data_IF_007418770617
#
_entry.id   IF_007418770617
#
_cell.length_a   1.000
_cell.length_b   1.000
_cell.length_c   1.000
_cell.angle_alpha   90.00
_cell.angle_beta   90.00
_cell.angle_gamma   90.00
#
_symmetry.space_group_name_H-M   'P 1'
#
loop_
_entity.id
_entity.type
_entity.pdbx_description
1 polymer ?
#
# COMPACT_ATOMS: atom_id res chain seq x y z
N UNK A 1 7.63 -32.37 -13.41
CA UNK A 1 8.52 -31.56 -12.87
C UNK A 1 7.80 -29.95 -11.87
N UNK A 2 8.28 -30.48 -10.83
CA UNK A 2 8.11 -29.15 -9.71
C UNK A 2 8.31 -27.82 -9.49
N UNK A 3 7.44 -27.14 -10.19
CA UNK A 3 8.18 -25.59 -10.12
C UNK A 3 8.22 -25.44 -9.05
N UNK A 4 9.89 -25.02 -8.75
CA UNK A 4 9.85 -24.24 -7.20
C UNK A 4 8.88 -23.18 -7.20
N UNK A 5 9.02 -23.17 -6.16
CA UNK A 5 7.98 -21.76 -5.68
C UNK A 5 9.12 -20.63 -5.73
N UNK A 6 8.78 -19.69 -6.78
CA UNK A 6 9.28 -18.45 -6.81
C UNK A 6 8.89 -17.31 -6.16
N UNK A 7 9.32 -17.02 -4.96
CA UNK A 7 8.66 -15.88 -4.17
C UNK A 7 8.76 -14.00 -5.23
N UNK A 8 9.66 -14.18 -5.98
CA UNK A 8 9.63 -13.12 -7.00
C UNK A 8 8.58 -12.58 -7.80
N UNK A 9 7.75 -13.69 -8.25
CA UNK A 9 6.41 -13.94 -8.78
C UNK A 9 4.98 -13.31 -7.82
N UNK A 10 5.28 -13.16 -6.96
CA UNK A 10 4.11 -12.92 -5.79
C UNK A 10 4.83 -11.17 -5.84
N UNK A 11 5.69 -10.72 -5.87
CA UNK A 11 6.32 -9.85 -5.60
C UNK A 11 6.03 -8.93 -6.88
N UNK A 12 6.20 -9.51 -8.12
CA UNK A 12 6.40 -8.53 -9.64
C UNK A 12 4.49 -8.27 -9.79
N UNK A 13 4.10 -9.52 -9.65
CA UNK A 13 1.74 -9.67 -9.15
C UNK A 13 1.43 -8.96 -8.58
N UNK A 14 2.06 -8.44 -7.24
CA UNK A 14 1.17 -7.35 -6.30
C UNK A 14 1.86 -6.09 -6.74
N UNK A 15 3.38 -5.84 -7.67
CA UNK A 15 3.46 -4.67 -8.43
C UNK A 15 2.74 -4.06 -8.98
N UNK A 16 2.37 -4.99 -10.20
CA UNK A 16 2.20 -4.91 -11.30
C UNK A 16 0.73 -4.58 -10.86
N UNK A 17 -0.42 -5.24 -9.86
CA UNK A 17 -1.63 -5.02 -9.34
C UNK A 17 -1.92 -3.29 -8.86
N UNK A 18 -0.60 -2.82 -8.09
CA UNK A 18 -1.26 -1.63 -7.30
C UNK A 18 -0.02 -0.44 -8.37
N UNK A 19 0.88 -0.71 -8.82
CA UNK A 19 1.17 0.78 -9.21
C UNK A 19 0.49 1.73 -9.85
N UNK A 20 -0.68 0.95 -10.98
CA UNK A 20 -1.28 1.46 -11.77
C UNK A 20 -2.41 2.64 -10.97
N UNK A 21 -2.54 2.09 -9.93
CA UNK A 21 -3.35 3.19 -8.87
C UNK A 21 -3.42 3.84 -7.99
N UNK A 22 -1.64 3.69 -7.38
CA UNK A 22 -0.76 4.14 -6.37
C UNK A 22 -1.15 5.73 -6.29
N UNK A 23 -1.03 6.53 -7.55
CA UNK A 23 -1.04 7.94 -7.51
C UNK A 23 -2.75 8.05 -7.64
N UNK A 24 -3.37 7.77 -7.76
CA UNK A 24 -4.87 8.25 -7.37
C UNK A 24 -4.99 7.93 -6.18
N UNK A 25 -4.77 6.53 -5.19
CA UNK A 25 -4.92 6.80 -3.88
C UNK A 25 -4.41 7.56 -3.03
N UNK A 26 -3.27 7.94 -3.87
CA UNK A 26 -2.15 9.09 -3.17
C UNK A 26 -3.04 10.39 -2.96
N UNK A 27 -3.50 10.51 -4.55
CA UNK A 27 -4.23 12.33 -4.36
C UNK A 27 -5.27 11.86 -3.47
N UNK A 28 -5.90 11.08 -3.78
CA UNK A 28 -7.35 11.17 -2.63
C UNK A 28 -6.95 10.88 -1.32
N UNK A 29 -5.98 10.13 -0.94
CA UNK A 29 -5.56 10.14 0.22
C UNK A 29 -5.26 12.15 0.98
N UNK A 30 -4.41 12.69 0.02
CA UNK A 30 -3.83 13.96 0.24
C UNK A 30 -5.12 14.93 0.01
N UNK A 31 -5.57 14.46 -0.73
CA UNK A 31 -7.66 15.22 -0.52
C UNK A 31 -8.31 15.09 0.69
N UNK A 32 -8.66 14.04 0.78
CA UNK A 32 -9.55 13.63 2.19
C UNK A 32 -9.12 14.44 3.28
N UNK A 33 -7.01 13.88 3.55
CA UNK A 33 -7.05 14.87 5.02
C UNK A 33 -6.72 16.62 4.67
N UNK A 34 -6.79 16.65 3.80
CA UNK A 34 -6.99 18.27 3.33
C UNK A 34 -8.16 18.80 4.37
N UNK A 35 -9.06 18.14 3.58
CA UNK A 35 -11.13 18.47 4.06
C UNK A 35 -10.78 17.78 5.43
N UNK A 36 -10.70 17.07 6.11
CA UNK A 36 -10.37 16.73 7.46
C UNK A 36 -9.85 18.15 8.53
N UNK A 37 -8.89 18.53 7.80
CA UNK A 37 -7.94 19.27 8.38
C UNK A 37 -8.44 20.83 8.33
N UNK A 38 -9.59 21.34 7.09
CA UNK A 38 -10.45 22.30 7.23
C UNK A 38 -11.51 22.35 7.86
N UNK A 39 -12.20 21.01 8.16
CA UNK A 39 -13.18 21.09 9.26
C UNK A 39 -12.90 20.50 10.60
N UNK A 40 -11.40 20.14 10.73
CA UNK A 40 -11.05 20.20 12.49
C UNK A 40 -10.33 21.81 12.58
N UNK A 41 -10.32 22.77 11.34
CA UNK A 41 -9.75 24.17 12.26
C UNK A 41 -11.20 25.11 11.84
N UNK A 42 -12.54 23.97 11.50
CA UNK A 42 -13.74 24.80 11.71
C UNK A 42 -13.23 26.18 10.17
N UNK A 43 -12.82 25.63 9.32
CA UNK A 43 -12.36 26.71 7.98
C UNK A 43 -13.59 26.09 7.33
N UNK A 44 -14.05 24.98 7.19
CA UNK A 44 -15.12 24.66 6.25
C UNK A 44 -16.07 23.90 6.74
N UNK A 45 -17.26 24.09 6.83
CA UNK A 45 -18.44 22.87 7.41
C UNK A 45 -18.21 21.34 6.78
N UNK A 46 -18.66 20.65 7.49
CA UNK A 46 -18.59 19.10 6.76
C UNK A 46 -20.47 19.07 5.87
N UNK A 47 -21.31 20.21 6.26
CA UNK A 47 -22.33 20.45 5.70
C UNK A 47 -21.97 20.94 4.70
N UNK A 48 -21.00 21.73 3.85
CA UNK A 48 -20.27 22.54 2.77
C UNK A 48 -20.82 21.41 2.03
N UNK A 49 -21.78 21.83 0.83
CA UNK A 49 -21.74 21.19 -0.67
C UNK A 49 -20.38 20.62 -1.41
N UNK A 50 -19.62 21.96 -1.36
CA UNK A 50 -18.50 21.36 -1.93
C UNK A 50 -17.06 20.44 -1.00
N UNK A 51 -17.44 20.73 0.37
CA UNK A 51 -17.26 19.44 1.44
C UNK A 51 -17.31 18.48 0.62
N UNK A 52 -18.78 18.08 0.41
CA UNK A 52 -19.39 16.76 1.04
C UNK A 52 -19.18 16.15 -0.91
N UNK A 53 -19.09 16.90 -1.86
CA UNK A 53 -18.18 16.49 -3.00
C UNK A 53 -17.01 15.70 -3.03
N UNK A 54 -15.95 16.96 -2.65
CA UNK A 54 -14.95 16.38 -2.62
C UNK A 54 -14.43 14.98 -1.99
N UNK A 55 -15.18 15.09 -0.26
CA UNK A 55 -14.99 14.09 0.46
C UNK A 55 -15.33 12.77 0.06
N UNK A 56 -16.70 12.86 -0.63
CA UNK A 56 -17.04 11.91 -0.95
C UNK A 56 -16.52 11.39 -2.53
N UNK A 57 -15.12 12.06 -2.99
CA UNK A 57 -14.97 10.93 -4.17
C UNK A 57 -13.65 10.70 -3.65
N UNK A 58 -12.93 11.41 -2.88
CA UNK A 58 -11.84 11.37 -2.12
C UNK A 58 -11.83 10.10 -1.21
N UNK A 59 -13.02 9.85 -0.18
CA UNK A 59 -13.22 8.55 0.70
C UNK A 59 -14.07 7.36 -0.47
N UNK A 60 -14.72 7.80 -1.61
CA UNK A 60 -15.16 6.99 -2.84
C UNK A 60 -13.55 6.11 -2.96
N UNK A 61 -12.74 6.39 -3.72
CA UNK A 61 -11.24 5.68 -4.54
C UNK A 61 -11.10 4.50 -2.93
N UNK A 62 -11.09 4.48 -1.63
CA UNK A 62 -10.53 3.73 -0.70
C UNK A 62 -11.80 2.63 -0.84
N UNK A 63 -13.42 3.54 -0.31
CA UNK A 63 -14.46 2.43 -0.74
C UNK A 63 -14.64 1.59 -1.78
N UNK A 64 -14.28 2.21 -2.96
CA UNK A 64 -14.07 1.13 -4.47
C UNK A 64 -13.02 1.05 -4.35
N UNK A 65 -12.12 0.29 -3.94
CA UNK A 65 -11.04 0.00 -3.93
C UNK A 65 -11.01 -1.57 -4.42
N UNK A 66 -12.18 -1.92 -4.02
CA UNK A 66 -12.19 -3.79 -4.59
C UNK A 66 -12.63 -3.55 -6.39
N UNK A 67 -13.16 -2.18 -6.97
CA UNK A 67 -13.29 -2.21 -8.24
C UNK A 67 -12.02 -2.19 -9.04
N UNK A 68 -11.05 -1.26 -8.26
CA UNK A 68 -9.68 -0.49 -8.83
C UNK A 68 -8.60 -1.74 -8.77
N UNK A 69 -9.12 -2.34 -7.93
CA UNK A 69 -7.92 -4.11 -7.88
C UNK A 69 -8.46 -4.90 -8.52
N UNK A 70 -9.39 -4.85 -9.02
CA UNK A 70 -10.62 -5.96 -9.88
C UNK A 70 -10.02 -5.92 -11.44
N UNK A 71 -9.64 -4.62 -11.69
CA UNK A 71 -9.44 -3.73 -13.03
C UNK A 71 -7.92 -4.13 -13.26
N UNK A 72 -6.54 -3.69 -12.27
CA UNK A 72 -5.53 -4.20 -12.54
C UNK A 72 -5.32 -5.51 -12.17
N UNK A 73 -5.49 -6.86 -11.48
CA UNK A 73 -5.72 -7.76 -11.10
C UNK A 73 -5.99 -8.23 -12.42
N UNK A 74 -6.95 -7.87 -13.24
CA UNK A 74 -7.41 -8.58 -14.32
C UNK A 74 -6.67 -8.83 -15.61
N UNK A 75 -5.63 -7.17 -15.38
CA UNK A 75 -5.06 -6.88 -16.88
C UNK A 75 -3.93 -8.02 -16.62
N UNK A 76 -2.97 -7.37 -14.96
CA UNK A 76 -1.67 -8.06 -14.78
C UNK A 76 -1.89 -9.89 -14.63
N UNK A 77 -2.72 -10.26 -14.56
CA UNK A 77 -3.16 -11.92 -14.97
C UNK A 77 -3.52 -12.52 -15.82
N UNK A 78 -4.25 -11.89 -17.12
CA UNK A 78 -4.81 -11.69 -18.28
C UNK A 78 -5.77 -12.24 -18.52
N UNK A 79 -7.26 -11.65 -17.36
CA UNK A 79 -8.37 -12.65 -17.43
C UNK A 79 -8.87 -11.36 -17.56
N UNK A 80 -10.51 -11.86 -18.20
CA UNK A 80 -11.32 -10.21 -18.48
C UNK A 80 -11.99 -9.99 -17.64
N UNK A 81 -11.44 -8.35 -18.02
CA UNK A 81 -11.65 -7.34 -16.95
C UNK A 81 -13.50 -7.36 -16.45
N UNK A 82 -14.06 -7.25 -16.97
CA UNK A 82 -15.90 -7.31 -17.05
C UNK A 82 -16.54 -8.07 -16.00
N UNK A 83 -16.14 -9.53 -16.42
CA UNK A 83 -16.25 -10.41 -15.36
C UNK A 83 -15.32 -10.87 -14.08
N UNK A 84 -14.08 -10.08 -14.02
CA UNK A 84 -13.28 -9.94 -12.84
C UNK A 84 -14.41 -8.71 -11.89
N UNK A 85 -14.93 -7.36 -12.12
CA UNK A 85 -15.80 -6.62 -12.18
C UNK A 85 -16.85 -7.43 -11.30
N UNK A 86 -17.61 -8.35 -11.69
CA UNK A 86 -18.51 -9.05 -10.60
C UNK A 86 -17.78 -9.36 -9.46
N UNK A 87 -17.02 -9.37 -9.12
CA UNK A 87 -16.56 -9.86 -7.81
C UNK A 87 -17.36 -8.35 -6.75
N UNK A 88 -16.13 -7.15 -6.92
CA UNK A 88 -16.54 -6.36 -6.40
C UNK A 88 -18.17 -5.47 -6.72
N UNK A 89 -18.64 -5.82 -7.11
CA UNK A 89 -20.26 -5.52 -7.76
C UNK A 89 -20.88 -6.67 -6.34
N UNK A 90 -20.85 -7.88 -6.44
CA UNK A 90 -21.78 -8.64 -5.48
C UNK A 90 -21.19 -8.17 -3.74
N UNK A 91 -19.65 -7.71 -3.78
CA UNK A 91 -19.38 -7.30 -2.61
C UNK A 91 -20.04 -5.39 -2.21
N UNK A 92 -20.42 -4.62 -3.35
CA UNK A 92 -20.53 -3.96 -2.90
C UNK A 92 -22.28 -3.79 -2.53
N UNK A 93 -22.89 -4.86 -3.37
CA UNK A 93 -24.74 -4.48 -3.73
C UNK A 93 -25.06 -4.29 -1.98
N UNK A 94 -26.05 -3.36 -2.32
CA UNK A 94 -26.52 -2.84 -0.85
C UNK A 94 -27.27 -3.94 0.19
N UNK A 95 -28.22 -4.87 -0.81
CA UNK A 95 -28.31 -5.84 0.13
C UNK A 95 -27.22 -7.18 0.53
N UNK A 96 -26.74 -6.69 -0.19
CA UNK A 96 -24.92 -8.14 0.87
C UNK A 96 -24.64 -7.36 2.04
N UNK A 97 -23.76 -5.98 1.42
CA UNK A 97 -22.95 -5.39 1.99
C UNK A 97 -23.66 -4.70 3.44
N UNK A 98 -25.41 -4.30 3.22
CA UNK A 98 -25.72 -3.58 4.94
C UNK A 98 -25.55 -4.96 5.70
N UNK A 99 -25.96 -6.17 4.96
CA UNK A 99 -26.59 -6.91 5.55
C UNK A 99 -25.35 -7.36 6.99
N UNK A 100 -24.36 -7.66 5.78
CA UNK A 100 -22.91 -8.44 6.72
C UNK A 100 -22.30 -7.27 7.50
N UNK A 101 -22.37 -6.08 6.92
CA UNK A 101 -21.65 -4.92 7.85
C UNK A 101 -22.35 -4.68 8.91
N UNK A 102 -23.83 -5.04 9.38
CA UNK A 102 -24.52 -4.55 10.47
C UNK A 102 -24.17 -5.67 11.37
N UNK A 103 -22.89 -6.66 10.74
CA UNK A 103 -23.58 -8.05 12.00
C UNK A 103 -23.94 -9.30 11.57
N UNK A 104 -24.66 -8.64 10.47
CA UNK A 104 -25.83 -9.84 10.03
C UNK A 104 -24.87 -11.44 8.85
N UNK A 105 -25.86 -12.64 8.88
CA UNK A 105 -25.68 -13.40 8.54
C UNK A 105 -26.44 -13.89 6.97
N UNK A 106 -25.76 -14.59 6.09
CA UNK A 106 -26.58 -15.35 4.99
C UNK A 106 -26.29 -16.45 4.72
N UNK A 107 -27.15 -17.55 3.91
CA UNK A 107 -26.99 -18.96 4.19
C UNK A 107 -26.30 -19.18 2.74
N UNK A 108 -25.51 -19.19 1.99
CA UNK A 108 -24.93 -19.45 0.81
C UNK A 108 -24.56 -21.17 0.68
N UNK A 109 -25.37 -21.92 0.08
CA UNK A 109 -25.61 -23.13 0.38
C UNK A 109 -25.73 -23.85 1.29
N UNK A 110 -25.10 -24.69 1.73
CA UNK A 110 -24.93 -25.28 3.28
C UNK A 110 -23.96 -24.22 4.44
N UNK A 111 -23.18 -23.14 3.99
CA UNK A 111 -22.41 -22.46 4.41
C UNK A 111 -23.37 -21.01 4.95
N UNK A 112 -22.72 -20.76 6.24
CA UNK A 112 -22.86 -19.66 6.68
C UNK A 112 -21.84 -18.53 6.99
N UNK A 113 -22.55 -17.83 5.77
CA UNK A 113 -21.29 -16.23 5.53
C UNK A 113 -21.29 -15.40 6.52
N UNK A 114 -20.21 -15.19 7.24
CA UNK A 114 -20.35 -14.30 8.26
C UNK A 114 -20.16 -12.85 8.43
N UNK A 115 -20.55 -11.94 9.40
CA UNK A 115 -20.02 -10.70 9.40
C UNK A 115 -19.04 -10.14 8.76
N UNK A 116 -19.08 -9.63 7.32
CA UNK A 116 -17.15 -9.21 6.99
C UNK A 116 -17.90 -7.38 6.62
N UNK A 117 -16.63 -7.04 6.33
CA UNK A 117 -16.82 -5.65 5.89
C UNK A 117 -15.50 -5.82 4.36
N UNK A 118 -16.48 -5.52 3.25
CA UNK A 118 -15.52 -5.96 1.86
C UNK A 118 -15.41 -4.69 0.98
N UNK A 119 -16.12 -3.38 1.56
CA UNK A 119 -15.71 -2.18 1.19
C UNK A 119 -14.13 -2.02 1.34
N UNK A 120 -13.08 -1.20 0.48
CA UNK A 120 -12.28 -1.29 0.85
C UNK A 120 -10.92 -2.30 1.08
N UNK A 121 -12.06 -3.92 0.60
CA UNK A 121 -11.01 -5.27 0.87
C UNK A 121 -9.98 -5.33 -0.28
N UNK A 122 -8.85 -5.83 0.10
CA UNK A 122 -8.14 -5.98 -0.94
C UNK A 122 -7.54 -7.88 -0.95
N UNK A 123 -7.58 -8.34 -0.04
CA UNK A 123 -6.89 -9.94 0.03
C UNK A 123 -8.46 -10.72 -0.84
N UNK A 124 -9.70 -10.57 -0.33
CA UNK A 124 -10.76 -10.90 -1.45
C UNK A 124 -10.63 -11.21 -2.83
N UNK A 125 -10.39 -9.80 -2.90
CA UNK A 125 -10.60 -9.69 -5.01
C UNK A 125 -9.46 -10.11 -4.97
N UNK A 126 -7.88 -10.08 -4.64
CA UNK A 126 -7.07 -10.67 -5.23
C UNK A 126 -7.08 -12.36 -5.67
N UNK A 127 -8.03 -12.72 -4.42
CA UNK A 127 -7.75 -14.39 -4.56
C UNK A 127 -8.88 -14.94 -5.30
N UNK A 128 -9.86 -14.05 -5.76
CA UNK A 128 -11.30 -14.45 -6.12
C UNK A 128 -10.41 -13.99 -7.99
N UNK A 129 -10.12 -13.41 -8.57
CA UNK A 129 -9.22 -13.00 -10.24
C UNK A 129 -8.32 -13.69 -10.43
N UNK A 130 -7.62 -13.90 -9.22
CA UNK A 130 -6.63 -15.20 -9.12
C UNK A 130 -7.32 -16.51 -9.47
N UNK A 131 -8.36 -17.08 -8.73
CA UNK A 131 -9.53 -17.80 -9.13
C UNK A 131 -10.02 -17.98 -10.76
N UNK A 132 -10.29 -16.76 -10.95
CA UNK A 132 -11.10 -16.29 -12.49
C UNK A 132 -9.99 -16.62 -13.38
N UNK A 133 -8.48 -16.47 -13.08
CA UNK A 133 -7.62 -16.56 -14.12
C UNK A 133 -7.60 -18.28 -14.56
N UNK A 134 -7.29 -19.29 -13.65
CA UNK A 134 -7.65 -20.44 -13.73
C UNK A 134 -8.95 -21.11 -14.28
N UNK A 135 -10.59 -20.50 -13.57
CA UNK A 135 -11.41 -21.38 -14.65
C UNK A 135 -12.02 -20.30 -16.18
N UNK A 136 -11.66 -19.45 -15.76
CA UNK A 136 -11.55 -18.48 -17.28
C UNK A 136 -10.91 -19.31 -18.73
N UNK A 137 -9.86 -19.91 -18.36
CA UNK A 137 -8.92 -21.05 -19.25
C UNK A 137 -10.09 -21.78 -19.72
N UNK A 138 -10.50 -22.63 -19.06
CA UNK A 138 -11.07 -24.00 -19.96
C UNK A 138 -12.30 -24.06 -20.42
N UNK A 139 -12.92 -22.48 -20.33
CA UNK A 139 -14.10 -21.86 -20.94
C UNK A 139 -13.84 -21.16 -22.64
N UNK A 140 -12.65 -20.94 -22.73
CA UNK A 140 -12.11 -20.19 -23.87
C UNK A 140 -12.43 -21.87 -24.67
N UNK A 141 -12.47 -22.70 -24.33
CA UNK A 141 -12.63 -23.66 -25.37
C UNK A 141 -14.41 -24.42 -25.33
N UNK A 142 -15.13 -23.47 -25.02
CA UNK A 142 -16.24 -23.59 -25.23
C UNK A 142 -16.54 -22.94 -26.66
N UNK A 143 -17.99 -23.87 -27.27
CA UNK A 143 -17.96 -23.23 -28.89
C UNK A 143 -18.39 -21.81 -29.19
N UNK A 144 -17.86 -21.05 -30.18
CA UNK A 144 -18.28 -19.92 -30.47
C UNK A 144 -19.36 -19.15 -30.19
N UNK A 145 -20.56 -20.03 -30.50
CA UNK A 145 -21.87 -19.27 -30.58
C UNK A 145 -22.19 -19.12 -29.19
N UNK A 146 -21.88 -19.92 -28.00
CA UNK A 146 -22.45 -19.96 -26.81
C UNK A 146 -21.45 -19.60 -25.59
N UNK A 147 -19.66 -19.23 -25.96
CA UNK A 147 -19.19 -18.95 -25.31
C UNK A 147 -19.22 -17.53 -24.61
N UNK A 148 -19.64 -16.57 -25.73
CA UNK A 148 -19.75 -15.12 -25.13
C UNK A 148 -21.00 -15.33 -23.74
N UNK A 149 -21.90 -16.03 -23.89
CA UNK A 149 -22.88 -15.93 -22.67
C UNK A 149 -22.60 -16.68 -21.58
N UNK A 150 -21.97 -18.48 -21.80
CA UNK A 150 -21.92 -19.17 -20.53
C UNK A 150 -20.56 -19.36 -20.09
N UNK A 151 -19.45 -18.40 -20.78
CA UNK A 151 -18.31 -18.05 -20.18
C UNK A 151 -18.62 -17.44 -18.69
N UNK A 152 -18.95 -15.85 -18.63
CA UNK A 152 -19.28 -15.16 -17.67
C UNK A 152 -20.68 -16.16 -16.68
N UNK A 153 -21.55 -16.78 -17.40
CA UNK A 153 -22.65 -17.38 -15.82
C UNK A 153 -21.62 -18.64 -15.50
N UNK A 154 -20.55 -19.56 -15.77
CA UNK A 154 -19.68 -20.52 -15.30
C UNK A 154 -18.94 -19.14 -14.53
N UNK A 155 -18.05 -18.61 -14.86
CA UNK A 155 -17.42 -18.14 -13.61
C UNK A 155 -17.83 -17.53 -12.95
N UNK A 156 -18.80 -16.97 -13.23
CA UNK A 156 -19.82 -16.42 -11.66
C UNK A 156 -20.62 -17.24 -10.61
N UNK A 157 -21.03 -18.33 -11.49
CA UNK A 157 -21.46 -19.58 -10.77
C UNK A 157 -20.50 -20.28 -9.46
N UNK A 158 -19.24 -20.37 -10.43
CA UNK A 158 -17.91 -20.58 -9.68
C UNK A 158 -16.96 -19.77 -9.01
N UNK A 159 -16.64 -18.62 -8.90
CA UNK A 159 -16.06 -17.99 -8.49
C UNK A 159 -16.70 -16.98 -7.05
N UNK A 160 -17.82 -16.51 -7.40
CA UNK A 160 -19.04 -15.87 -6.81
C UNK A 160 -18.87 -16.52 -4.94
N UNK A 161 -19.38 -18.08 -5.27
CA UNK A 161 -19.56 -19.04 -3.96
C UNK A 161 -18.67 -19.42 -3.55
N UNK A 162 -17.31 -19.03 -4.03
CA UNK A 162 -15.78 -19.33 -3.74
C UNK A 162 -15.22 -18.24 -2.93
N UNK A 163 -15.60 -17.11 -3.21
CA UNK A 163 -15.39 -15.72 -2.98
C UNK A 163 -15.79 -15.68 -1.22
N UNK A 164 -17.19 -15.50 -1.14
CA UNK A 164 -17.94 -15.72 0.17
C UNK A 164 -17.98 -17.18 0.98
N UNK A 165 -17.69 -17.69 0.52
CA UNK A 165 -17.52 -19.05 1.72
C UNK A 165 -16.05 -19.34 1.55
N UNK A 166 -14.86 -18.90 1.17
CA UNK A 166 -13.58 -19.30 1.11
C UNK A 166 -12.67 -17.76 1.13
N UNK A 167 -12.65 -17.48 0.13
CA UNK A 167 -11.57 -15.92 0.03
C UNK A 167 -12.35 -14.88 0.75
N UNK A 168 -13.56 -14.34 1.05
CA UNK A 168 -13.76 -13.71 2.24
C UNK A 168 -13.90 -13.58 3.30
N UNK A 169 -13.93 -14.92 4.24
CA UNK A 169 -13.41 -15.11 5.57
C UNK A 169 -12.15 -15.15 6.15
N UNK A 170 -11.07 -16.26 4.44
CA UNK A 170 -9.92 -16.48 4.81
C UNK A 170 -8.80 -14.82 4.58
N UNK A 171 -9.54 -13.73 3.39
CA UNK A 171 -8.58 -12.99 3.57
C UNK A 171 -9.03 -11.66 4.78
N UNK A 172 -10.58 -11.91 5.57
CA UNK A 172 -10.36 -10.89 6.40
C UNK A 172 -9.67 -11.78 7.80
N UNK A 173 -9.70 -13.01 8.11
CA UNK A 173 -8.97 -13.60 8.59
C UNK A 173 -7.21 -13.73 8.26
N UNK A 174 -6.38 -13.57 7.65
CA UNK A 174 -5.07 -13.57 7.02
C UNK A 174 -5.44 -12.02 7.45
N UNK A 175 -5.82 -10.48 6.96
CA UNK A 175 -5.81 -9.10 7.63
C UNK A 175 -5.48 -9.01 9.02
N UNK A 176 -6.84 -10.19 9.78
CA UNK A 176 -6.88 -10.18 11.58
C UNK A 176 -5.53 -10.37 12.28
N UNK A 177 -4.97 -11.70 11.22
CA UNK A 177 -3.66 -11.87 11.76
C UNK A 177 -2.53 -11.18 11.72
N UNK A 178 -2.28 -10.75 10.62
CA UNK A 178 -1.59 -9.87 10.11
C UNK A 178 -1.47 -8.39 10.98
N UNK A 179 -2.72 -8.06 11.22
CA UNK A 179 -3.02 -6.72 12.14
C UNK A 179 -2.58 -7.11 13.34
N UNK A 180 -2.87 -8.34 13.99
CA UNK A 180 -3.03 -8.37 15.42
C UNK A 180 -1.64 -8.86 15.46
N UNK A 181 -0.60 -8.99 14.78
CA UNK A 181 0.85 -9.56 14.96
C UNK A 181 1.48 -8.54 15.04
N UNK A 182 1.51 -7.74 14.10
CA UNK A 182 2.41 -6.31 13.61
C UNK A 182 1.80 -5.41 15.05
N UNK A 183 0.65 -4.76 15.70
CA UNK A 183 0.10 -4.58 16.79
C UNK A 183 0.78 -5.21 17.83
N UNK A 184 0.60 -6.35 18.11
CA UNK A 184 1.44 -6.87 19.47
C UNK A 184 2.82 -6.58 19.22
N UNK A 185 3.54 -6.89 18.24
CA UNK A 185 5.12 -6.58 17.99
C UNK A 185 5.21 -4.60 18.78
N UNK A 186 4.24 -4.03 17.82
CA UNK A 186 4.37 -2.55 18.03
C UNK A 186 4.20 -2.12 20.16
N UNK A 187 3.00 -2.69 20.28
CA UNK A 187 2.55 -2.60 21.40
C UNK A 187 3.27 -3.36 22.40
N UNK A 188 4.44 -3.96 22.58
CA UNK A 188 5.65 -4.67 23.23
C UNK A 188 6.36 -3.26 23.60
N UNK A 189 6.71 -3.07 22.60
CA UNK A 189 7.93 -1.60 22.00
C UNK A 189 7.49 -0.63 20.54
N UNK A 190 6.87 -0.07 20.78
CA UNK A 190 7.03 0.92 19.30
C UNK A 190 7.90 1.42 19.07
N UNK A 191 9.06 1.94 19.77
CA UNK A 191 10.88 1.77 18.95
C UNK A 191 11.38 1.26 18.67
N UNK A 192 11.72 -0.11 18.90
CA UNK A 192 12.07 -0.93 18.09
C UNK A 192 10.97 -1.57 17.24
N UNK A 193 10.20 -1.75 17.36
CA UNK A 193 9.38 -1.53 15.90
C UNK A 193 9.09 -0.29 14.92
N UNK A 194 9.70 0.22 15.07
CA UNK A 194 9.44 1.66 14.31
C UNK A 194 11.12 1.73 13.52
N UNK A 195 12.23 1.06 14.60
CA UNK A 195 13.65 1.06 14.68
C UNK A 195 13.57 -0.11 13.46
N UNK A 196 13.08 -1.30 13.73
CA UNK A 196 13.14 -2.48 12.62
C UNK A 196 12.60 -2.03 11.14
N UNK A 197 10.98 -1.33 11.38
CA UNK A 197 10.49 -1.04 10.15
C UNK A 197 11.48 -0.08 9.31
N UNK A 198 11.92 1.23 9.88
CA UNK A 198 12.55 1.63 9.04
C UNK A 198 13.85 1.52 8.43
N UNK A 199 14.64 0.37 9.23
CA UNK A 199 15.71 -0.37 8.69
C UNK A 199 15.51 -1.22 7.63
N UNK A 200 14.60 -2.23 7.77
CA UNK A 200 13.74 -3.30 6.61
C UNK A 200 13.26 -2.92 5.40
N UNK A 201 12.32 -1.39 5.38
CA UNK A 201 11.80 -1.47 4.60
C UNK A 201 12.20 -0.82 2.90
N UNK A 202 13.38 -0.57 3.11
CA UNK A 202 14.47 -0.31 1.87
C UNK A 202 14.95 -0.97 1.17
N UNK A 203 15.06 -2.01 1.69
CA UNK A 203 15.55 -3.58 1.37
C UNK A 203 14.25 -4.31 0.63
N UNK A 204 13.73 -4.00 1.88
CA UNK A 204 12.02 -4.41 0.72
C UNK A 204 11.65 -4.02 -0.29
N UNK A 205 11.72 -2.87 -0.45
CA UNK A 205 11.65 -1.83 -1.60
C UNK A 205 12.36 -2.18 -3.18
N UNK A 206 13.95 -2.66 -2.52
CA UNK A 206 14.96 -3.09 -3.93
C UNK A 206 14.21 -4.01 -4.39
N UNK A 207 13.50 -5.31 -3.86
CA UNK A 207 13.18 -6.42 -4.09
C UNK A 207 11.88 -6.36 -4.22
N UNK A 208 10.98 -5.43 -4.18
CA UNK A 208 9.93 -5.16 -4.61
C UNK A 208 8.84 -5.45 -3.42
N UNK A 209 9.27 -6.11 -2.58
CA UNK A 209 8.52 -7.02 -1.27
C UNK A 209 7.55 -6.05 -0.66
N UNK A 210 7.82 -4.84 -0.39
CA UNK A 210 6.86 -3.71 0.24
C UNK A 210 5.47 -3.41 -0.14
N UNK A 211 4.96 -4.06 -1.13
CA UNK A 211 4.17 -4.31 -1.88
C UNK A 211 3.30 -5.03 -0.86
N UNK A 212 3.99 -5.98 0.11
CA UNK A 212 2.62 -6.64 0.73
C UNK A 212 2.57 -6.27 2.43
N UNK A 213 2.83 -4.93 2.15
CA UNK A 213 2.64 -4.18 3.11
C UNK A 213 1.32 -3.52 2.98
N UNK A 214 1.58 -2.97 1.69
CA UNK A 214 0.12 -2.49 1.32
C UNK A 214 -1.75 -2.63 1.72
N UNK A 215 -1.92 -4.23 1.59
CA UNK A 215 -3.05 -4.75 1.95
C UNK A 215 -2.78 -4.84 3.47
N UNK A 216 -2.14 -4.81 4.28
CA UNK A 216 -2.02 -4.77 5.49
C UNK A 216 -2.35 -3.20 6.29
N UNK A 217 -1.66 -1.87 5.67
CA UNK A 217 -1.66 -0.54 5.83
C UNK A 217 -3.42 -0.58 5.40
N UNK A 218 -4.17 -1.38 4.90
CA UNK A 218 -5.41 -0.90 3.73
C UNK A 218 -6.33 -1.36 4.77
N UNK A 219 -6.37 -2.75 5.03
CA UNK A 219 -6.73 -3.57 5.79
C UNK A 219 -6.74 -3.05 7.83
N UNK A 220 -5.70 -2.33 8.47
CA UNK A 220 -5.84 -1.83 9.66
C UNK A 220 -6.53 -0.38 8.90
N UNK A 221 -7.15 0.31 8.28
CA UNK A 221 -7.35 1.29 8.48
C UNK A 221 -9.10 1.23 7.87
N UNK A 222 -9.12 0.28 7.23
CA UNK A 222 -10.47 0.05 6.81
C UNK A 222 -11.14 -0.74 8.65
N UNK A 223 -10.65 -1.46 9.38
CA UNK A 223 -11.19 -1.87 10.42
C UNK A 223 -10.53 -1.29 11.67
N UNK A 224 -9.82 -0.34 11.82
CA UNK A 224 -9.80 0.29 12.71
C UNK A 224 -9.59 1.74 12.58
N UNK A 225 -9.94 2.02 11.32
CA UNK A 225 -9.80 3.72 11.19
C UNK A 225 -8.67 4.47 11.18
N UNK A 226 -7.21 3.73 11.22
CA UNK A 226 -6.09 4.48 11.19
C UNK A 226 -4.88 2.80 10.90
N UNK A 227 -3.67 3.08 10.35
CA UNK A 227 -2.76 2.57 10.39
C UNK A 227 -1.06 3.14 11.74
N UNK A 228 -0.45 2.40 12.00
CA UNK A 228 0.87 2.94 12.12
C UNK A 228 1.46 2.07 11.85
N UNK A 229 1.75 1.33 10.81
CA UNK A 229 2.97 1.38 9.58
C UNK A 229 3.53 2.28 9.00
N UNK A 230 2.69 2.70 8.21
CA UNK A 230 3.17 3.85 7.58
C UNK A 230 3.98 5.39 7.99
N UNK A 231 3.53 5.21 9.19
CA UNK A 231 4.57 6.53 9.60
C UNK A 231 6.06 6.44 9.95
N UNK A 232 6.08 4.65 10.74
CA UNK A 232 7.11 4.73 10.69
C UNK A 232 8.55 4.63 9.31
N UNK A 233 7.81 4.76 8.58
CA UNK A 233 8.29 4.60 7.15
C UNK A 233 9.21 6.04 6.74
N UNK A 234 8.75 7.09 7.49
CA UNK A 234 9.15 8.35 7.23
C UNK A 234 10.96 8.55 6.94
N UNK A 235 11.48 8.12 8.02
CA UNK A 235 12.87 8.18 8.15
C UNK A 235 14.06 7.03 7.13
N UNK A 236 12.75 6.63 6.80
CA UNK A 236 13.62 5.29 5.87
C UNK A 236 13.31 6.41 4.34
N UNK A 237 12.28 6.37 3.94
CA UNK A 237 12.05 7.60 2.79
C UNK A 237 12.96 8.39 2.68
N UNK A 238 13.49 9.36 3.67
CA UNK A 238 14.24 10.82 3.90
C UNK A 238 16.17 10.23 4.13
N UNK A 239 16.00 8.93 4.54
CA UNK A 239 17.65 8.39 4.44
C UNK A 239 17.84 8.22 3.02
N UNK A 240 16.85 7.59 2.38
CA UNK A 240 17.78 7.38 1.30
C UNK A 240 17.82 8.68 0.15
N UNK A 241 16.46 9.50 0.59
CA UNK A 241 17.27 10.97 -0.22
C UNK A 241 18.34 11.86 0.64
N UNK A 242 18.78 11.89 1.81
CA UNK A 242 19.86 11.99 2.07
C UNK A 242 21.29 11.67 1.78
N UNK A 243 21.12 10.18 1.69
CA UNK A 243 22.43 9.26 1.14
C UNK A 243 22.61 9.75 -0.46
N UNK A 244 21.10 10.15 -1.02
CA UNK A 244 21.47 10.14 -2.59
C UNK A 244 21.96 11.54 -2.89
N UNK A 245 21.60 12.39 -2.20
CA UNK A 245 22.30 14.07 -2.00
C UNK A 245 23.41 13.87 -2.40
N UNK A 246 24.22 13.23 -1.23
CA UNK A 246 25.39 13.50 -0.46
C UNK A 246 26.46 12.52 -1.91
N UNK A 247 26.13 11.41 -2.23
CA UNK A 247 26.38 10.51 -3.76
C UNK A 247 26.56 12.01 -4.54
N UNK A 248 25.69 12.71 -5.14
CA UNK A 248 25.39 13.80 -5.58
C UNK A 248 26.58 14.97 -5.56
N UNK A 249 26.87 15.40 -4.63
CA UNK A 249 27.98 16.35 -3.80
C UNK A 249 28.87 16.02 -4.30
N UNK A 250 29.56 14.41 -4.15
CA UNK A 250 31.15 13.78 -4.36
C UNK A 250 30.80 13.32 -5.65
N UNK A 251 29.83 13.48 -6.56
CA UNK A 251 30.00 13.18 -8.08
C UNK A 251 30.52 14.16 -8.61
N UNK A 252 31.67 13.58 -9.77
CA UNK A 252 32.09 14.31 -10.43
C UNK A 252 31.69 14.35 -12.05
N UNK A 253 30.74 13.65 -12.42
CA UNK A 253 30.63 13.33 -13.89
C UNK A 253 29.30 14.38 -13.66
N UNK A 254 28.95 14.86 -14.39
CA UNK A 254 27.93 15.97 -14.57
C UNK A 254 26.57 15.42 -14.35
N UNK A 255 26.36 14.36 -15.53
CA UNK A 255 25.09 14.22 -16.07
C UNK A 255 24.93 13.12 -14.48
N UNK A 256 25.68 12.31 -14.10
CA UNK A 256 25.46 11.06 -12.18
C UNK A 256 25.51 11.74 -12.00
N UNK A 257 25.89 13.41 -11.33
CA UNK A 257 25.66 14.38 -10.39
C UNK A 257 24.35 15.12 -10.38
N UNK A 258 23.55 15.19 -11.78
CA UNK A 258 22.32 15.29 -12.10
C UNK A 258 21.34 15.05 -11.35
N UNK A 259 21.36 13.41 -12.04
CA UNK A 259 20.50 12.44 -12.15
C UNK A 259 20.62 11.66 -10.22
N UNK A 260 21.75 12.14 -9.30
CA UNK A 260 21.64 11.91 -7.74
C UNK A 260 20.64 12.70 -7.24
N UNK A 261 21.03 14.14 -7.56
CA UNK A 261 19.94 15.54 -6.70
C UNK A 261 18.24 15.23 -7.38
N UNK A 262 18.03 14.94 -8.75
CA UNK A 262 17.15 14.51 -8.79
C UNK A 262 16.13 13.35 -8.42
N UNK A 263 17.15 12.60 -8.07
CA UNK A 263 16.71 11.07 -7.15
C UNK A 263 16.66 11.42 -6.04
N UNK A 264 16.93 12.05 -5.22
CA UNK A 264 16.80 12.80 -3.85
C UNK A 264 15.93 13.50 -3.83
N UNK A 265 15.73 14.54 -4.86
CA UNK A 265 14.58 15.21 -4.75
C UNK A 265 13.39 14.22 -4.81
N UNK A 266 13.01 13.45 -5.60
CA UNK A 266 11.87 12.64 -5.99
C UNK A 266 11.65 12.21 -4.43
N UNK A 267 12.82 11.46 -4.19
CA UNK A 267 12.67 10.42 -2.72
C UNK A 267 12.36 11.57 -1.54
N UNK A 268 12.51 12.48 -1.30
CA UNK A 268 11.79 13.98 -0.56
C UNK A 268 9.98 14.02 -0.95
N UNK A 269 9.99 13.48 -2.12
CA UNK A 269 8.01 13.47 -2.58
C UNK A 269 8.11 12.48 -2.13
N UNK A 270 8.47 11.59 -1.68
CA UNK A 270 8.03 9.82 -0.96
C UNK A 270 8.00 8.83 -2.22
N UNK A 271 8.88 9.03 -3.16
CA UNK A 271 9.07 8.21 -4.40
C UNK A 271 10.60 8.16 -4.37
N UNK A 272 10.61 6.84 -3.73
CA UNK A 272 12.42 6.65 -2.92
C UNK A 272 13.46 6.05 -4.38
N UNK A 273 12.25 4.81 -5.61
CA UNK A 273 12.98 4.04 -6.47
C UNK A 273 13.97 4.85 -7.08
N UNK A 274 14.33 5.74 -7.56
CA UNK A 274 15.12 6.72 -8.78
C UNK A 274 16.10 6.66 -7.57
N UNK A 275 15.89 6.92 -6.20
CA UNK A 275 17.22 7.01 -5.23
C UNK A 275 18.02 5.95 -4.88
N UNK A 276 16.90 4.55 -4.82
CA UNK A 276 17.08 3.51 -4.33
C UNK A 276 18.12 2.77 -5.64
N UNK A 277 17.47 2.70 -6.64
CA UNK A 277 17.96 1.74 -8.08
C UNK A 277 18.99 2.46 -8.67
N UNK A 278 19.25 3.99 -8.94
CA UNK A 278 19.97 4.59 -9.42
C UNK A 278 21.00 5.12 -9.41
N UNK A 279 20.73 5.21 -7.91
CA UNK A 279 22.01 6.02 -7.17
C UNK A 279 23.12 4.58 -5.69
N UNK A 280 22.04 4.17 -4.78
CA UNK A 280 21.89 3.76 -3.46
C UNK A 280 22.51 2.89 -3.74
N UNK A 281 21.59 1.82 -4.17
CA UNK A 281 21.67 0.15 -4.58
C UNK A 281 23.10 -0.81 -5.29
N UNK A 282 23.09 0.43 -6.25
CA UNK A 282 24.62 0.01 -7.19
C UNK A 282 25.81 -0.27 -6.23
N UNK A 283 25.84 1.35 -5.47
CA UNK A 283 26.82 1.79 -4.23
C UNK A 283 27.37 0.60 -2.72
N UNK A 284 25.58 0.26 -2.97
CA UNK A 284 25.99 -0.70 -1.01
C UNK A 284 26.12 0.31 0.04
N UNK A 285 26.91 0.88 0.22
CA UNK A 285 27.19 1.91 1.69
C UNK A 285 25.91 3.11 1.58
N UNK A 286 25.76 3.83 0.34
CA UNK A 286 24.55 4.98 0.58
C UNK A 286 23.49 4.22 1.51
N UNK A 287 22.82 2.68 0.35
CA UNK A 287 21.46 2.09 0.70
C UNK A 287 21.82 2.23 2.33
N UNK A 288 22.78 1.40 2.72
CA UNK A 288 23.16 0.79 3.82
C UNK A 288 23.04 2.53 4.84
N UNK A 289 23.32 3.26 4.64
CA UNK A 289 23.92 4.75 5.40
C UNK A 289 22.08 5.26 5.72
N UNK A 290 21.53 5.10 4.63
CA UNK A 290 20.14 5.41 3.84
C UNK A 290 19.07 4.67 5.43
N UNK A 291 19.17 3.45 4.89
CA UNK A 291 18.59 2.04 6.12
C UNK A 291 18.84 3.02 7.90
N UNK A 292 19.94 3.06 7.80
CA UNK A 292 20.54 3.64 9.16
C UNK A 292 19.66 4.94 9.59
N UNK A 293 19.69 5.66 8.32
CA UNK A 293 18.28 6.94 8.80
C UNK A 293 17.40 6.32 9.19
N UNK A 294 17.02 5.41 8.77
CA UNK A 294 15.36 4.88 8.65
C UNK A 294 15.34 4.48 9.88
N UNK A 295 16.11 3.93 10.65
CA UNK A 295 16.63 3.16 12.18
C UNK A 295 16.01 3.95 12.97
N UNK A 296 16.79 5.66 12.83
CA UNK A 296 16.89 6.57 13.57
C UNK A 296 15.27 7.15 13.32
N UNK A 297 15.14 7.55 12.36
CA UNK A 297 13.91 8.16 12.31
C UNK A 297 12.63 7.37 11.92
N UNK A 298 12.28 5.87 12.21
CA UNK A 298 11.43 4.96 12.35
C UNK A 298 11.28 4.79 14.06
N UNK A 299 12.17 4.94 14.79
CA UNK A 299 12.94 4.84 16.13
C UNK A 299 11.69 6.19 16.88
N UNK A 300 12.01 7.34 16.51
CA UNK A 300 10.84 8.33 16.44
C UNK A 300 9.59 8.53 16.46
N UNK A 301 9.36 8.04 15.35
CA UNK A 301 7.79 7.46 15.05
C UNK A 301 7.39 6.76 15.91
N UNK A 302 8.18 5.88 16.17
CA UNK A 302 7.25 4.84 17.38
C UNK A 302 7.07 5.06 18.39
N UNK A 303 8.71 5.96 19.08
CA UNK A 303 8.45 6.73 20.31
C UNK A 303 7.31 7.29 20.52
N UNK A 304 7.01 8.47 19.46
CA UNK A 304 5.12 9.31 19.07
C UNK A 304 4.02 8.62 19.10
N UNK A 305 3.99 7.35 18.55
CA UNK A 305 2.81 7.04 18.93
C UNK A 305 1.98 7.50 17.21
N UNK A 306 2.76 8.26 16.27
CA UNK A 306 2.04 8.42 15.23
C UNK A 306 1.05 7.40 14.23
N UNK A 307 0.12 7.74 13.61
CA UNK A 307 -0.95 7.28 13.30
C UNK A 307 -1.26 8.08 12.14
N UNK A 308 -1.74 7.16 11.31
CA UNK A 308 -2.43 7.53 9.96
C UNK A 308 -3.71 7.33 9.87
N UNK A 309 -4.72 8.36 8.84
CA UNK A 309 -6.20 7.93 8.94
C UNK A 309 -6.25 7.27 7.36
N UNK A 310 -5.34 7.80 6.52
CA UNK A 310 -5.36 7.62 5.45
C UNK A 310 -4.51 7.00 4.59
N UNK A 311 -4.33 6.39 3.40
CA UNK A 311 -3.07 5.29 3.24
C UNK A 311 -2.39 6.74 2.26
N UNK A 312 -1.26 6.52 2.66
CA UNK A 312 -0.11 7.39 1.61
C UNK A 312 1.08 7.21 2.22
N UNK A 313 2.19 7.14 1.18
CA UNK A 313 3.54 7.10 1.80
C UNK A 313 4.06 8.12 2.14
N UNK A 314 5.14 8.11 3.02
CA UNK A 314 5.16 9.25 3.96
C UNK A 314 6.28 9.78 3.03
N UNK A 315 5.98 11.38 3.11
CA UNK A 315 6.54 12.45 2.41
C UNK A 315 6.34 13.91 2.84
N UNK A 316 6.81 15.29 2.18
CA UNK A 316 6.52 16.32 2.83
C UNK A 316 4.95 17.12 2.19
N UNK A 317 4.64 16.53 1.19
CA UNK A 317 3.40 16.42 0.97
C UNK A 317 2.55 15.74 1.09
N UNK A 318 2.29 14.15 1.54
CA UNK A 318 1.75 13.90 2.14
C UNK A 318 1.44 13.59 3.63
N UNK A 319 2.50 14.59 4.26
CA UNK A 319 2.32 14.77 5.83
C UNK A 319 1.06 15.25 6.21
N UNK A 320 -0.08 15.72 6.02
CA UNK A 320 -1.35 16.01 5.98
C UNK A 320 -2.13 15.08 6.45
N UNK A 321 -1.68 13.50 5.73
CA UNK A 321 -2.57 12.34 6.34
C UNK A 321 -2.20 11.68 7.65
N UNK A 322 -0.69 12.34 7.96
CA UNK A 322 0.01 11.99 9.56
C UNK A 322 -0.58 12.98 10.51
N UNK A 323 -1.50 13.91 10.49
CA UNK A 323 -1.85 14.82 11.87
C UNK A 323 -2.29 14.37 12.51
N UNK A 324 -1.76 14.88 13.64
CA UNK A 324 -2.67 14.02 14.83
C UNK A 324 -1.56 13.78 16.05
N UNK A 325 -1.69 12.67 16.89
CA UNK A 325 -0.72 11.96 17.99
C UNK A 325 0.47 12.36 17.31
N UNK A 326 1.91 12.61 17.92
CA UNK A 326 2.85 12.50 17.71
C UNK A 326 3.56 13.24 16.15
N UNK A 327 2.80 13.64 15.32
CA UNK A 327 2.99 14.51 14.30
C UNK A 327 4.65 14.85 13.97
N UNK A 328 4.69 16.28 15.08
CA UNK A 328 5.80 16.88 15.83
C UNK A 328 6.91 15.73 15.48
N UNK A 329 6.95 14.74 16.33
CA UNK A 329 8.13 13.58 16.12
C UNK A 329 8.40 13.44 14.80
N UNK A 330 7.27 13.07 13.72
CA UNK A 330 6.73 12.77 12.71
C UNK A 330 7.52 13.37 11.57
N UNK A 331 7.55 14.70 11.90
CA UNK A 331 8.12 15.50 10.83
C UNK A 331 9.88 15.59 11.42
N UNK A 332 9.72 15.17 12.61
CA UNK A 332 11.53 15.20 12.71
C UNK A 332 11.79 14.22 12.57
N UNK A 333 11.39 13.11 12.44
CA UNK A 333 12.25 12.17 11.65
C UNK A 333 12.21 12.18 10.24
N UNK A 334 11.70 12.74 9.46
CA UNK A 334 12.24 13.02 7.92
C UNK A 334 13.91 13.76 8.49
N UNK A 335 14.05 15.25 8.50
CA UNK A 335 15.08 15.49 8.58
C UNK A 335 16.26 14.84 9.40
N UNK A 336 15.97 14.21 10.34
CA UNK A 336 16.92 13.22 11.45
C UNK A 336 17.23 12.32 10.13
N UNK A 337 16.42 11.30 10.04
CA UNK A 337 16.61 10.15 8.23
C UNK A 337 17.75 10.80 7.35
N UNK A 338 17.24 12.14 7.11
CA UNK A 338 18.16 12.17 6.45
C UNK A 338 19.36 12.69 6.05
N UNK A 339 19.46 13.60 7.01
CA UNK A 339 21.04 14.18 7.85
C UNK A 339 21.44 12.92 8.44
N UNK A 340 21.41 11.64 8.86
CA UNK A 340 22.19 10.40 8.88
C UNK A 340 22.44 9.84 7.57
N UNK A 341 21.40 9.74 6.75
CA UNK A 341 21.65 9.51 5.49
C UNK A 341 22.95 10.13 4.68
N UNK A 342 22.48 11.18 4.76
CA UNK A 342 23.09 12.46 4.05
C UNK A 342 25.05 12.24 5.30
N UNK A 343 25.16 12.50 5.78
CA UNK A 343 26.34 12.59 6.63
C UNK A 343 27.06 11.39 6.78
N UNK A 344 26.25 10.08 6.85
CA UNK A 344 27.09 8.97 6.70
C UNK A 344 27.81 8.78 5.61
N UNK A 345 26.94 8.86 4.26
CA UNK A 345 27.69 9.03 3.18
C UNK A 345 28.18 9.48 2.63
N UNK A 346 28.23 10.84 3.18
CA UNK A 346 29.13 11.74 2.89
C UNK A 346 30.72 11.77 3.63
N UNK A 347 31.00 11.35 4.65
CA UNK A 347 31.65 11.25 5.80
C UNK A 347 32.54 9.72 5.33
N UNK A 348 31.84 8.47 4.99
CA UNK A 348 31.98 6.82 4.69
C UNK A 348 32.22 6.55 3.09
N UNK A 349 31.37 6.82 3.10
CA UNK A 349 31.20 6.36 0.91
C UNK A 349 32.68 7.38 0.34
N UNK A 350 33.31 6.27 0.28
CA UNK A 350 34.59 6.28 -0.50
C UNK A 350 34.47 7.64 -1.93
N UNK A 351 35.43 8.27 -2.38
CA UNK A 351 35.18 8.61 -3.60
C UNK A 351 35.33 7.80 -4.71
N UNK A 352 34.04 7.37 -5.58
CA UNK A 352 33.93 6.55 -6.33
C UNK A 352 35.37 7.11 -7.55
N UNK A 353 36.06 5.95 -7.20
CA UNK A 353 36.76 5.51 -9.00
C UNK A 353 36.39 4.39 -9.41
N UNK A 354 35.14 4.66 -10.11
CA UNK A 354 34.63 3.96 -11.48
C UNK A 354 33.36 4.28 -11.81
#
# INVERSE_FOLDING_TARGET
>A
MKKKFNPKIIVDTLSGIFLPIIDLITAASIMKSILILLASFNLMSAENGIYRIFYAVSDGVFFFLPFLLAITSSRQLKTNTFISLMVPIAFLYPAISETLENGGTFNLLCFKIPPAVYHSSVIPVLLAVGLLHFIEKPCDRLQEAVRGFLKPIICMAVVLPATFMIFGPAGTYIGAVLTKAFFSIYSFNPVAAGAFMGTIIQPMVSIGAHWAIVPVVLNNISEKGYDIIMPLLAGAVYGQAGAALAVGIRETVREKKITAFQSSFTACLGVTEPALYSINLPRMKPLLFGCLGGTAGGALTGLAGTHCISFAFPSILTSVAFVGQGFALFLLSMPVGFAIGFFLTFLFSGKNSD
#
